data_IF_736887775913
#
_entry.id   IF_736887775913
#
_cell.length_a   1.000
_cell.length_b   1.000
_cell.length_c   1.000
_cell.angle_alpha   90.00
_cell.angle_beta   90.00
_cell.angle_gamma   90.00
#
_symmetry.space_group_name_H-M   'P 1'
#
loop_
_entity.id
_entity.type
_entity.pdbx_description
1 polymer ?
#
# COMPACT_ATOMS: atom_id res chain seq x y z
N UNK A 1 17.74 10.01 14.88
CA UNK A 1 16.22 10.03 14.95
C UNK A 1 15.33 8.69 14.26
N UNK A 2 15.05 7.90 15.35
CA UNK A 2 14.11 6.94 14.29
C UNK A 2 13.00 7.46 14.14
N UNK A 3 11.96 7.02 12.86
CA UNK A 3 10.71 7.07 12.45
C UNK A 3 10.09 5.52 13.63
N UNK A 4 9.10 6.48 13.87
CA UNK A 4 8.09 5.81 14.91
C UNK A 4 7.49 4.48 14.06
N UNK A 5 7.50 3.06 14.83
CA UNK A 5 7.01 2.31 14.08
C UNK A 5 5.40 2.40 13.12
N UNK A 6 4.71 3.17 13.63
CA UNK A 6 3.64 3.77 12.96
C UNK A 6 4.07 4.21 11.93
N UNK A 7 4.98 5.37 11.50
CA UNK A 7 5.24 5.75 9.70
C UNK A 7 5.95 4.77 9.33
N UNK A 8 6.38 3.79 9.71
CA UNK A 8 7.02 2.93 8.81
C UNK A 8 5.99 2.12 8.05
N UNK A 9 5.11 1.21 8.58
CA UNK A 9 4.03 0.39 8.26
C UNK A 9 3.34 1.73 7.12
N UNK A 10 2.65 3.00 7.70
CA UNK A 10 2.24 3.76 6.81
C UNK A 10 3.61 4.23 5.36
N UNK A 11 4.60 4.26 5.43
CA UNK A 11 5.52 4.62 4.30
C UNK A 11 5.23 3.14 3.57
N UNK A 12 5.05 1.59 4.28
CA UNK A 12 5.40 0.71 3.82
C UNK A 12 4.67 0.36 2.73
N UNK A 13 2.83 0.32 3.37
CA UNK A 13 1.54 0.54 2.93
C UNK A 13 1.51 1.68 2.04
N UNK A 14 1.86 2.43 1.46
CA UNK A 14 2.03 3.73 0.66
C UNK A 14 3.27 3.36 -0.45
N UNK A 15 4.10 4.24 0.01
CA UNK A 15 5.40 4.31 -0.70
C UNK A 15 6.17 3.04 -1.75
N UNK A 16 6.07 2.12 -0.76
CA UNK A 16 7.20 0.46 -0.97
C UNK A 16 5.50 -0.55 -1.89
N UNK A 17 4.56 -0.54 -0.88
CA UNK A 17 3.46 -1.30 -1.31
C UNK A 17 1.68 -0.83 -1.61
N UNK A 18 1.87 0.83 -1.88
CA UNK A 18 0.81 0.92 -2.33
C UNK A 18 0.22 1.34 -4.15
N UNK A 19 -1.26 0.79 -3.65
CA UNK A 19 -2.02 1.02 -4.82
C UNK A 19 -2.53 2.22 -4.58
N UNK A 20 -3.86 2.99 -6.07
CA UNK A 20 -3.97 3.91 -5.77
C UNK A 20 -5.40 4.07 -7.08
N UNK A 21 -6.45 4.59 -7.10
CA UNK A 21 -7.28 4.56 -7.99
C UNK A 21 -6.77 5.54 -9.09
N UNK A 22 -7.71 5.14 -10.25
CA UNK A 22 -7.06 5.85 -11.59
C UNK A 22 -8.60 5.60 -12.41
N UNK A 23 -10.05 6.86 -11.87
CA UNK A 23 -11.26 6.72 -12.47
C UNK A 23 -11.34 5.42 -12.07
N UNK A 24 -12.16 4.22 -12.56
CA UNK A 24 -12.44 3.26 -12.24
C UNK A 24 -11.74 2.18 -11.88
N UNK A 25 -10.79 2.32 -12.32
CA UNK A 25 -9.31 1.37 -12.60
C UNK A 25 -8.67 1.23 -11.08
N UNK A 26 -8.19 0.47 -10.59
CA UNK A 26 -7.05 0.04 -9.49
C UNK A 26 -5.59 -0.04 -10.19
N UNK A 27 -4.49 0.58 -9.70
CA UNK A 27 -3.51 0.85 -10.11
C UNK A 27 -2.28 0.58 -9.02
N UNK A 28 -0.93 -0.36 -8.92
CA UNK A 28 -0.02 0.12 -8.69
C UNK A 28 1.06 0.98 -8.64
N UNK A 29 1.51 2.09 -7.41
CA UNK A 29 2.53 2.93 -7.56
C UNK A 29 3.54 2.75 -6.79
N UNK A 30 3.47 1.83 -5.87
CA UNK A 30 4.45 1.23 -4.89
C UNK A 30 5.77 0.79 -5.59
N UNK A 31 6.97 1.64 -5.15
CA UNK A 31 8.38 0.75 -5.54
C UNK A 31 8.39 -0.28 -5.15
N UNK A 32 7.88 -1.44 -4.43
CA UNK A 32 8.28 -2.50 -4.20
C UNK A 32 7.22 -3.41 -5.17
N UNK A 33 6.01 -3.24 -5.29
CA UNK A 33 4.97 -3.87 -6.62
C UNK A 33 5.59 -3.04 -7.88
N UNK A 34 5.90 -2.10 -8.75
CA UNK A 34 6.90 -2.08 -9.68
C UNK A 34 8.51 -2.64 -9.67
N UNK A 35 9.01 -2.89 -9.01
CA UNK A 35 9.93 -3.92 -9.23
C UNK A 35 10.05 -5.07 -8.87
N UNK A 36 8.95 -5.74 -8.69
CA UNK A 36 8.03 -7.23 -8.44
C UNK A 36 7.68 -7.77 -9.81
N UNK A 37 7.87 -8.47 -10.73
CA UNK A 37 6.67 -9.03 -11.87
C UNK A 37 5.69 -9.63 -10.91
N UNK A 38 6.17 -10.68 -9.48
CA UNK A 38 5.13 -11.94 -9.62
C UNK A 38 4.18 -11.05 -8.41
N UNK A 39 4.85 -10.18 -8.12
CA UNK A 39 3.81 -9.45 -6.68
C UNK A 39 2.84 -8.21 -7.55
N UNK A 40 3.49 -7.49 -8.62
CA UNK A 40 2.69 -6.73 -9.65
C UNK A 40 1.18 -7.37 -9.59
N UNK A 41 1.51 -8.63 -10.23
CA UNK A 41 0.59 -9.25 -11.04
C UNK A 41 -0.13 -9.88 -9.62
N UNK A 42 0.14 -10.67 -8.38
CA UNK A 42 -0.81 -10.70 -7.15
C UNK A 42 -1.85 -9.71 -6.83
N UNK A 43 -1.15 -8.33 -6.82
CA UNK A 43 -1.82 -7.12 -6.03
C UNK A 43 -2.57 -7.36 -6.80
N UNK A 44 -3.34 -7.12 -8.26
CA UNK A 44 -4.36 -6.78 -8.96
C UNK A 44 -5.11 -7.93 -9.16
N UNK A 45 -4.62 -9.24 -8.70
CA UNK A 45 -5.69 -10.65 -8.34
C UNK A 45 -6.72 -10.23 -7.36
N UNK A 46 -7.61 -11.61 -7.32
CA UNK A 46 -8.75 -11.36 -6.47
C UNK A 46 -8.07 -12.17 -5.09
N UNK A 47 -6.56 -12.39 -4.84
CA UNK A 47 -5.73 -12.90 -3.85
C UNK A 47 -5.83 -11.98 -2.91
N UNK A 48 -5.35 -11.16 -2.82
CA UNK A 48 -5.16 -9.95 -1.79
C UNK A 48 -6.49 -9.41 -1.20
N UNK A 49 -6.29 -9.22 0.11
CA UNK A 49 -7.41 -8.03 0.68
C UNK A 49 -7.25 -6.66 0.19
N UNK A 50 -7.92 -5.90 -0.58
CA UNK A 50 -7.42 -4.44 -1.05
C UNK A 50 -8.60 -3.51 0.14
N UNK A 51 -8.19 -2.53 0.74
CA UNK A 51 -8.83 -2.04 2.04
C UNK A 51 -8.35 -0.37 1.19
N UNK A 52 -9.63 0.62 1.63
CA UNK A 52 -9.13 2.07 1.79
C UNK A 52 -8.27 2.47 2.78
N UNK A 53 -7.11 3.19 2.32
CA UNK A 53 -6.14 3.98 3.18
C UNK A 53 -6.97 5.00 3.96
N UNK A 54 -6.61 4.80 5.28
CA UNK A 54 -6.92 5.16 6.09
C UNK A 54 -5.53 4.97 7.71
N UNK A 55 -5.06 6.31 7.70
CA UNK A 55 -3.79 5.93 8.70
C UNK A 55 -4.29 5.12 10.13
N UNK A 56 -5.17 5.54 10.86
CA UNK A 56 -5.37 4.82 11.64
C UNK A 56 -5.34 3.12 11.85
N UNK A 57 -5.38 2.75 10.49
CA UNK A 57 -5.37 1.35 10.44
C UNK A 57 -4.40 1.15 10.00
N UNK A 58 -4.18 1.47 8.75
CA UNK A 58 -2.35 1.32 8.08
C UNK A 58 -1.20 1.37 8.82
N UNK A 59 -1.15 2.01 9.96
CA UNK A 59 0.17 2.16 10.81
C UNK A 59 -0.04 1.21 11.96
N UNK A 60 -0.86 0.17 12.06
CA UNK A 60 -1.01 -0.75 12.85
C UNK A 60 -1.23 -2.12 12.14
N UNK A 61 -0.95 -2.14 11.03
CA UNK A 61 -1.37 -3.50 10.50
C UNK A 61 0.12 -3.86 10.17
N UNK A 62 0.06 -4.91 10.31
CA UNK A 62 1.39 -6.01 10.12
C UNK A 62 1.73 -6.48 8.90
N UNK A 63 2.94 -6.82 8.35
CA UNK A 63 3.18 -7.01 7.56
C UNK A 63 4.30 -8.01 7.26
N UNK A 64 5.12 -9.04 6.35
CA UNK A 64 6.25 -9.88 6.32
C UNK A 64 6.81 -8.81 4.88
N UNK A 65 8.52 -8.40 5.51
CA UNK A 65 9.39 -8.40 4.41
C UNK A 65 9.87 -9.17 2.99
N UNK A 66 9.33 -10.50 3.70
CA UNK A 66 10.06 -11.95 2.86
C UNK A 66 8.52 -12.35 2.04
N UNK A 67 7.26 -12.36 2.10
CA UNK A 67 6.48 -12.60 1.47
C UNK A 67 5.17 -11.77 0.90
N UNK A 68 4.46 -11.83 0.30
CA UNK A 68 3.22 -11.16 -0.52
C UNK A 68 2.30 -10.86 0.71
N UNK A 69 2.38 -9.68 0.31
CA UNK A 69 1.40 -8.42 0.91
C UNK A 69 -0.21 -9.51 0.94
N UNK A 70 -0.68 -9.74 2.31
CA UNK A 70 -2.17 -10.30 2.12
C UNK A 70 -3.52 -9.52 1.79
N UNK A 71 -2.74 -8.03 2.47
CA UNK A 71 -3.15 -6.41 2.12
C UNK A 71 -2.41 -5.26 1.89
N UNK A 72 -3.12 -4.75 0.96
CA UNK A 72 -2.69 -3.38 0.44
C UNK A 72 -3.74 -2.61 0.14
N UNK A 73 -3.59 -1.43 0.68
CA UNK A 73 -4.01 -0.16 0.51
C UNK A 73 -4.19 0.52 -0.50
N UNK A 74 -5.10 1.40 -1.00
CA UNK A 74 -5.76 2.19 -1.67
C UNK A 74 -6.19 3.33 -1.64
N UNK A 75 -5.13 4.62 -2.20
CA UNK A 75 -5.57 5.83 -1.92
C UNK A 75 -6.30 6.33 -3.33
N UNK A 76 -7.34 7.25 -2.62
CA UNK A 76 -8.64 7.90 -3.74
C UNK A 76 -7.17 8.74 -4.39
N UNK A 77 -6.57 9.43 -4.33
CA UNK A 77 -5.90 10.18 -4.99
C UNK A 77 -4.14 10.99 -4.13
N UNK A 78 -3.01 11.06 -4.70
CA UNK A 78 -2.01 11.30 -4.53
C UNK A 78 -2.32 12.67 -3.44
N UNK A 79 -3.18 13.59 -3.59
CA UNK A 79 -3.52 14.82 -2.86
C UNK A 79 -4.20 13.86 -1.81
N UNK A 80 -4.90 12.80 -1.67
CA UNK A 80 -6.00 12.92 -1.01
C UNK A 80 -5.42 12.13 0.18
N UNK A 81 -4.29 11.07 0.08
CA UNK A 81 -2.97 10.49 0.51
C UNK A 81 -1.93 11.59 0.98
N UNK A 82 -1.65 12.61 0.29
CA UNK A 82 -0.90 13.88 1.15
C UNK A 82 -1.54 14.47 2.54
N UNK A 83 -2.47 14.60 1.90
CA UNK A 83 -3.84 15.48 3.29
C UNK A 83 -3.49 14.29 4.49
N UNK A 84 -3.72 13.48 4.38
CA UNK A 84 -4.20 12.45 5.31
C UNK A 84 -2.26 12.10 6.25
N UNK A 85 -1.18 12.45 5.36
CA UNK A 85 0.55 11.91 5.81
C UNK A 85 0.63 13.04 6.41
#
# INVERSE_FOLDING_TARGET
MALSEEFQSVYWFTVEFGLCKEGDSLKAYGAGLLSSFGELQYCLSNKPEIRPLVLENTSVQKYSVTEFQPTYFVAESFNDAKEKL
#
